data_IF_465219208961
#
_entry.id   IF_465219208961
#
_cell.length_a   1.000
_cell.length_b   1.000
_cell.length_c   1.000
_cell.angle_alpha   90.00
_cell.angle_beta   90.00
_cell.angle_gamma   90.00
#
_symmetry.space_group_name_H-M   'P 1'
#
loop_
_entity.id
_entity.type
_entity.pdbx_description
1 polymer ?
#
# COMPACT_ATOMS: atom_id res chain seq x y z
N UNK A 1 33.96 0.80 -2.00
CA UNK A 1 33.56 0.25 -0.55
C UNK A 1 32.84 1.29 0.42
N UNK A 2 31.68 2.07 -0.09
CA UNK A 2 31.13 3.00 0.93
C UNK A 2 30.18 2.30 1.71
N UNK A 3 30.35 2.33 3.57
CA UNK A 3 29.78 1.43 3.99
C UNK A 3 28.63 2.87 4.01
N UNK A 4 27.28 2.55 4.11
CA UNK A 4 26.49 3.50 4.30
C UNK A 4 26.12 2.76 5.97
N UNK A 5 25.96 3.93 7.01
CA UNK A 5 25.67 3.86 8.35
C UNK A 5 24.73 3.22 8.48
N UNK A 6 24.14 2.22 9.45
CA UNK A 6 22.59 2.20 9.73
C UNK A 6 21.95 3.06 10.50
N UNK A 7 20.98 3.70 9.94
CA UNK A 7 20.14 5.12 10.44
C UNK A 7 19.13 4.49 11.89
N UNK A 8 19.22 5.51 13.15
CA UNK A 8 18.65 5.03 14.15
C UNK A 8 17.18 4.82 14.66
N UNK A 9 17.13 3.90 15.25
CA UNK A 9 15.60 3.72 16.46
C UNK A 9 15.09 2.93 16.46
N UNK A 10 15.40 1.66 16.66
CA UNK A 10 14.74 0.56 17.37
C UNK A 10 13.99 0.98 18.69
N UNK A 11 12.83 0.76 19.29
CA UNK A 11 12.29 0.92 20.48
C UNK A 11 12.92 0.01 21.45
N UNK A 12 13.14 -0.07 22.72
CA UNK A 12 13.57 -0.74 24.01
C UNK A 12 12.95 -1.92 24.20
N UNK A 13 11.27 -2.00 23.82
CA UNK A 13 10.21 -2.66 24.56
C UNK A 13 9.77 -3.61 23.35
N UNK A 14 9.60 -4.89 23.52
CA UNK A 14 9.05 -6.16 23.46
C UNK A 14 7.79 -6.69 22.55
N UNK A 15 7.84 -5.44 21.29
CA UNK A 15 7.21 -5.59 19.95
C UNK A 15 8.07 -5.39 18.89
N UNK A 16 8.18 -6.25 18.05
CA UNK A 16 8.74 -6.51 16.86
C UNK A 16 8.42 -5.63 16.10
N UNK A 17 9.13 -4.28 15.60
CA UNK A 17 8.62 -3.16 14.88
C UNK A 17 7.98 -3.52 13.94
N UNK A 18 6.33 -3.90 13.75
CA UNK A 18 5.83 -3.93 12.34
C UNK A 18 5.73 -2.83 11.70
N UNK A 19 6.99 -1.57 11.58
CA UNK A 19 6.74 -0.49 10.83
C UNK A 19 7.70 -0.65 9.65
N UNK A 20 8.15 0.41 9.25
CA UNK A 20 9.18 0.59 8.16
C UNK A 20 10.47 0.91 8.77
N UNK A 21 11.12 0.13 7.27
CA UNK A 21 12.63 -0.61 7.77
C UNK A 21 13.65 -0.07 6.72
N UNK A 22 12.45 0.74 5.63
CA UNK A 22 13.16 1.26 4.19
C UNK A 22 13.99 0.26 3.66
N UNK A 23 13.59 -1.21 3.70
CA UNK A 23 13.84 -1.93 2.68
C UNK A 23 13.66 -1.28 1.10
N UNK A 24 13.91 -2.07 0.23
CA UNK A 24 13.49 -2.59 -1.32
C UNK A 24 12.18 -2.20 -1.38
N UNK A 25 11.13 -3.48 -0.95
CA UNK A 25 9.81 -3.96 -0.66
C UNK A 25 9.15 -2.39 0.02
N UNK A 26 9.81 -1.80 1.22
CA UNK A 26 8.85 -0.78 2.01
C UNK A 26 8.79 0.03 0.89
N UNK A 27 9.95 0.56 0.67
CA UNK A 27 9.95 1.61 -0.36
C UNK A 27 9.03 1.54 -1.90
N UNK A 28 8.71 0.01 -2.44
CA UNK A 28 8.03 0.14 -3.22
C UNK A 28 6.61 0.62 -2.87
N UNK A 29 6.33 -0.49 -1.74
CA UNK A 29 4.64 -0.14 -1.35
C UNK A 29 4.54 1.09 -1.00
N UNK A 30 5.22 1.79 0.17
CA UNK A 30 4.72 3.09 0.15
C UNK A 30 4.92 4.00 -1.40
N UNK A 31 5.86 4.21 -2.11
CA UNK A 31 5.48 4.98 -3.04
C UNK A 31 4.73 4.34 -4.00
N UNK A 32 3.98 2.73 -4.03
CA UNK A 32 3.09 2.39 -4.85
C UNK A 32 1.63 2.97 -3.98
N UNK A 33 1.28 3.08 -2.77
CA UNK A 33 0.22 3.52 -1.89
C UNK A 33 0.17 5.11 -2.59
N UNK A 34 1.50 6.16 -2.35
CA UNK A 34 0.85 7.64 -2.55
C UNK A 34 0.41 7.76 -4.20
N UNK A 35 0.80 6.84 -4.73
CA UNK A 35 0.87 7.00 -6.59
C UNK A 35 -0.70 6.10 -6.75
N UNK A 36 -1.29 5.57 -5.83
CA UNK A 36 -2.91 4.99 -5.41
C UNK A 36 -3.47 6.26 -5.52
N UNK A 37 -3.46 7.13 -4.35
CA UNK A 37 -4.04 8.46 -4.05
C UNK A 37 -4.44 9.13 -5.05
N UNK A 38 -3.13 9.18 -5.85
CA UNK A 38 -3.59 10.04 -7.24
C UNK A 38 -4.27 9.63 -8.29
N UNK A 39 -4.40 8.76 -8.14
CA UNK A 39 -5.45 7.83 -9.14
C UNK A 39 -6.84 7.12 -8.15
N UNK A 40 -7.01 8.40 -7.18
CA UNK A 40 -8.23 7.67 -6.46
C UNK A 40 -8.39 6.33 -6.29
N UNK A 41 -7.50 6.07 -5.44
CA UNK A 41 -7.06 4.82 -4.95
C UNK A 41 -7.65 5.69 -2.99
N UNK A 42 -8.13 4.43 -2.22
CA UNK A 42 -8.68 5.09 -0.81
C UNK A 42 -8.13 3.63 0.11
N UNK A 43 -7.97 4.27 1.05
CA UNK A 43 -7.57 3.57 2.49
C UNK A 43 -8.95 2.13 2.29
N UNK A 44 -8.86 1.50 3.43
CA UNK A 44 -10.13 0.71 3.94
C UNK A 44 -10.90 1.66 4.77
N UNK A 45 -12.55 1.24 4.77
CA UNK A 45 -13.39 1.98 5.43
C UNK A 45 -13.97 3.25 4.77
N UNK A 46 -13.52 3.62 3.81
CA UNK A 46 -13.68 5.52 3.46
C UNK A 46 -14.88 5.42 3.05
N UNK A 47 -15.38 3.86 2.83
CA UNK A 47 -16.69 3.72 1.38
C UNK A 47 -16.37 3.88 0.09
N UNK A 48 -17.43 3.49 -0.69
CA UNK A 48 -17.54 3.43 -1.72
C UNK A 48 -16.68 2.13 -2.57
N UNK A 49 -16.36 2.13 -3.59
CA UNK A 49 -15.59 0.31 -3.93
C UNK A 49 -14.22 0.61 -4.36
N UNK A 50 -13.49 1.51 -3.51
CA UNK A 50 -12.11 1.75 -4.26
C UNK A 50 -10.92 2.21 -3.21
N UNK A 51 -11.78 0.94 -2.31
CA UNK A 51 -11.18 0.75 -1.17
C UNK A 51 -10.29 -0.24 -0.71
N UNK A 52 -8.76 -0.26 0.08
CA UNK A 52 -8.38 -1.21 0.63
C UNK A 52 -8.95 -2.67 0.97
N UNK A 53 -8.16 -3.36 0.66
CA UNK A 53 -8.55 -5.08 1.26
C UNK A 53 -7.51 -5.43 1.96
N UNK A 54 -8.11 -6.53 3.03
CA UNK A 54 -7.39 -6.84 4.02
C UNK A 54 -7.62 -8.73 3.95
N UNK A 55 -6.72 -9.34 3.14
CA UNK A 55 -6.85 -10.65 2.73
C UNK A 55 -6.61 -11.91 3.93
N UNK A 56 -7.03 -13.11 3.93
CA UNK A 56 -6.83 -14.36 5.14
C UNK A 56 -5.64 -14.94 4.25
N UNK A 57 -4.47 -14.99 4.51
CA UNK A 57 -3.29 -16.01 4.10
C UNK A 57 -3.04 -16.53 5.82
N UNK A 58 -1.72 -17.54 5.58
CA UNK A 58 -1.46 -18.03 6.64
C UNK A 58 -0.60 -17.00 7.46
N UNK A 59 -0.11 -16.02 6.89
CA UNK A 59 -0.37 -14.58 7.64
C UNK A 59 -1.19 -13.57 7.16
N UNK A 60 -1.83 -12.51 8.13
CA UNK A 60 -2.53 -11.48 7.54
C UNK A 60 -2.15 -10.74 6.56
N UNK A 61 -2.49 -10.23 5.41
CA UNK A 61 -2.03 -9.60 4.64
C UNK A 61 -3.16 -8.82 4.15
N UNK A 62 -2.22 -7.62 3.74
CA UNK A 62 -2.98 -5.88 3.51
C UNK A 62 -2.36 -5.49 1.83
N UNK A 63 -3.53 -5.42 1.42
CA UNK A 63 -3.55 -4.62 -0.49
C UNK A 63 -2.51 -3.11 -0.14
N UNK A 64 -1.79 -2.64 -0.98
CA UNK A 64 -0.91 -1.53 -0.45
C UNK A 64 -1.42 -0.32 -0.08
N UNK A 65 -3.12 -0.12 -0.39
CA UNK A 65 -3.60 0.93 0.04
C UNK A 65 -4.33 1.02 1.45
N UNK A 66 -3.87 -0.06 2.43
CA UNK A 66 -3.83 -0.15 3.29
C UNK A 66 -3.65 1.22 4.48
N UNK A 67 -4.04 1.57 5.08
CA UNK A 67 -3.89 2.56 5.85
C UNK A 67 -2.47 2.56 6.75
N UNK A 68 -2.46 1.94 7.46
CA UNK A 68 -0.93 1.51 8.31
C UNK A 68 -0.36 0.52 7.34
N UNK A 69 1.44 1.18 7.07
CA UNK A 69 1.85 -0.03 6.54
C UNK A 69 2.71 -0.97 7.56
N UNK A 70 2.62 -2.13 7.18
CA UNK A 70 3.28 -2.84 7.97
C UNK A 70 3.93 -3.43 7.12
N UNK A 71 5.31 -3.79 6.95
CA UNK A 71 6.51 -4.08 5.98
C UNK A 71 6.28 -5.42 5.53
N UNK A 72 6.11 -6.52 6.78
CA UNK A 72 6.02 -7.93 6.40
C UNK A 72 5.05 -8.41 5.74
N UNK A 73 3.89 -7.46 5.96
CA UNK A 73 2.30 -7.88 5.78
C UNK A 73 1.01 -6.80 4.41
N UNK A 74 2.49 -5.94 3.95
CA UNK A 74 2.00 -5.58 2.99
C UNK A 74 2.29 -6.13 0.93
N UNK A 75 1.24 -6.00 0.90
CA UNK A 75 1.39 -6.52 -0.75
C UNK A 75 1.41 -5.02 -0.95
N UNK A 76 2.43 -5.11 -2.43
CA UNK A 76 2.76 -3.81 -3.60
C UNK A 76 1.50 -4.02 -4.25
N UNK A 77 0.68 -4.95 -4.29
CA UNK A 77 -0.97 -5.05 -5.01
C UNK A 77 -1.84 -4.05 -5.00
N UNK A 78 -2.49 -3.07 -5.87
CA UNK A 78 -3.92 -3.04 -5.28
C UNK A 78 -5.02 -3.85 -5.28
N UNK A 79 -6.19 -3.80 -4.54
CA UNK A 79 -7.30 -4.64 -4.39
C UNK A 79 -8.08 -4.21 -5.92
N UNK A 80 -8.69 -5.20 -6.07
CA UNK A 80 -9.53 -5.62 -7.62
C UNK A 80 -10.40 -6.89 -7.43
N UNK A 81 -11.49 -7.11 -7.95
CA UNK A 81 -12.84 -7.92 -7.88
C UNK A 81 -12.47 -9.12 -8.22
N UNK A 82 -11.09 -9.00 -8.62
CA UNK A 82 -10.66 -10.54 -9.13
C UNK A 82 -9.52 -11.00 -8.58
N UNK A 83 -9.04 -10.21 -7.64
CA UNK A 83 -7.85 -10.55 -6.94
C UNK A 83 -7.49 -9.50 -5.73
N UNK A 84 -7.54 -10.45 -4.86
CA UNK A 84 -6.88 -9.93 -3.65
C UNK A 84 -7.93 -8.67 -2.79
N UNK A 85 -9.59 -9.17 -3.47
CA UNK A 85 -10.28 -7.85 -3.16
C UNK A 85 -11.63 -8.50 -3.65
N UNK A 86 -12.45 -7.25 -3.93
CA UNK A 86 -14.40 -7.63 -3.99
C UNK A 86 -14.96 -6.22 -4.54
N UNK A 87 -16.58 -6.54 -4.61
CA UNK A 87 -17.14 -5.30 -5.39
C UNK A 87 -16.92 -3.85 -4.84
N UNK A 88 -16.57 -4.17 -3.51
CA UNK A 88 -16.39 -3.21 -2.49
C UNK A 88 -14.79 -2.45 -2.13
N UNK A 89 -13.73 -3.62 -2.97
CA UNK A 89 -12.31 -3.30 -3.03
C UNK A 89 -11.66 -3.31 -3.62
N UNK A 90 -12.16 -2.49 -4.55
CA UNK A 90 -11.27 -2.57 -5.96
C UNK A 90 -10.70 -1.06 -6.39
N UNK A 91 -9.55 -0.76 -5.58
CA UNK A 91 -8.46 0.14 -6.16
C UNK A 91 -7.98 0.14 -7.92
N UNK A 92 -8.14 -1.30 -8.45
CA UNK A 92 -7.28 -1.00 -9.40
C UNK A 92 -8.36 -1.24 -10.61
N UNK A 93 -10.19 -0.67 -10.51
CA UNK A 93 -10.91 -0.47 -11.42
C UNK A 93 -10.33 1.23 -11.17
N UNK A 94 -10.78 1.93 -9.92
CA UNK A 94 -10.16 3.19 -9.66
C UNK A 94 -9.39 3.95 -10.73
N UNK A 95 -7.97 3.29 -10.53
CA UNK A 95 -7.34 3.43 -11.10
C UNK A 95 -7.11 3.65 -12.75
N UNK A 96 -8.05 2.45 -12.96
CA UNK A 96 -8.55 2.41 -14.58
C UNK A 96 -8.95 3.38 -14.75
N UNK A 97 -9.77 4.11 -14.19
CA UNK A 97 -10.87 5.47 -14.41
C UNK A 97 -9.92 6.25 -14.28
N UNK A 98 -9.24 7.22 -13.36
CA UNK A 98 -9.22 7.98 -13.62
C UNK A 98 -7.57 8.16 -14.06
N UNK A 99 -6.48 6.98 -14.79
CA UNK A 99 -5.46 6.99 -15.31
C UNK A 99 -5.56 8.02 -16.26
N UNK A 100 -6.56 8.36 -17.52
CA UNK A 100 -6.83 9.62 -18.80
C UNK A 100 -6.95 10.75 -17.82
N UNK A 101 -7.35 10.65 -16.85
CA UNK A 101 -7.35 12.36 -16.36
C UNK A 101 -6.15 12.63 -15.66
N UNK A 102 -5.43 11.47 -15.10
CA UNK A 102 -3.99 11.94 -14.33
C UNK A 102 -3.19 12.56 -15.45
N UNK A 103 -3.13 11.35 -15.90
CA UNK A 103 -2.07 11.60 -17.60
C UNK A 103 -2.35 12.71 -18.39
N UNK A 104 -3.27 13.59 -18.14
CA UNK A 104 -3.42 15.00 -19.19
C UNK A 104 -3.19 16.01 -17.91
N UNK A 105 -2.47 15.83 -17.25
CA UNK A 105 -1.64 17.38 -15.98
C UNK A 105 -0.20 17.27 -16.61
N UNK A 106 -0.55 18.18 -17.89
CA UNK A 106 0.76 18.78 -18.13
C UNK A 106 1.26 20.35 -17.70
N UNK A 107 2.06 21.01 -17.03
CA UNK A 107 2.61 22.25 -16.78
C UNK A 107 3.32 22.40 -17.66
#
# INVERSE_FOLDING_TARGET
>A
MTSVLPGPNVSPEGYGAVGYWATAHARRCVSIHEIGHIFDAHHENTGGYNQAYSYWTADLMHTVMWSYFFEHQSSPAFSSDDYQGDATHDNARAIRKAKLNVSQYVT
#
